data_IF_298942676367
#
_entry.id   IF_298942676367
#
_cell.length_a   1.000
_cell.length_b   1.000
_cell.length_c   1.000
_cell.angle_alpha   90.00
_cell.angle_beta   90.00
_cell.angle_gamma   90.00
#
_symmetry.space_group_name_H-M   'P 1'
#
loop_
_entity.id
_entity.type
_entity.pdbx_description
1 polymer ?
#
# COMPACT_ATOMS: atom_id res chain seq x y z
N UNK A 1 -8.27 35.30 13.44
CA UNK A 1 -7.30 34.31 13.73
C UNK A 1 -6.97 33.01 12.66
N UNK A 2 -6.63 33.71 11.59
CA UNK A 2 -6.00 32.61 10.55
C UNK A 2 -4.99 31.69 10.79
N UNK A 3 -5.26 30.61 10.84
CA UNK A 3 -4.00 29.78 11.10
C UNK A 3 -2.96 29.69 10.22
N UNK A 4 -1.02 29.69 10.66
CA UNK A 4 -0.73 30.34 9.57
C UNK A 4 -0.44 28.65 8.69
N UNK A 5 -0.07 29.06 7.47
CA UNK A 5 0.30 28.00 6.46
C UNK A 5 1.35 26.94 7.05
N UNK A 6 0.90 25.92 6.93
CA UNK A 6 2.10 24.41 7.00
C UNK A 6 2.77 24.89 6.49
N UNK A 7 4.18 24.74 7.06
CA UNK A 7 5.34 24.59 6.29
C UNK A 7 5.48 23.81 5.41
N UNK A 8 5.65 23.98 4.38
CA UNK A 8 5.81 23.46 2.90
C UNK A 8 6.10 21.56 2.80
N UNK A 9 7.27 21.53 3.57
CA UNK A 9 7.82 20.41 4.40
C UNK A 9 6.96 19.49 4.91
N UNK A 10 5.81 19.70 6.22
CA UNK A 10 5.38 19.25 7.02
C UNK A 10 4.28 18.89 6.73
N UNK A 11 3.61 19.30 5.50
CA UNK A 11 2.21 18.25 4.32
C UNK A 11 3.03 17.07 3.68
N UNK A 12 3.89 17.29 3.23
CA UNK A 12 4.97 15.89 1.90
C UNK A 12 5.41 15.14 3.26
N UNK A 13 5.93 14.77 3.75
CA UNK A 13 6.46 14.14 5.43
C UNK A 13 5.38 13.36 5.70
N UNK A 14 4.26 14.12 6.29
CA UNK A 14 3.24 13.84 6.68
C UNK A 14 2.19 12.70 5.54
N UNK A 15 2.35 12.78 4.09
CA UNK A 15 1.81 12.49 3.18
C UNK A 15 2.90 10.96 2.93
N UNK A 16 3.59 11.49 3.23
CA UNK A 16 5.01 10.05 3.00
C UNK A 16 4.39 8.72 4.61
N UNK A 17 4.66 9.70 5.21
CA UNK A 17 4.34 8.64 6.67
C UNK A 17 2.98 8.09 6.27
N UNK A 18 1.87 8.86 6.12
CA UNK A 18 0.33 8.14 5.52
C UNK A 18 0.22 6.71 4.58
N UNK A 19 1.42 7.08 3.45
CA UNK A 19 1.81 5.87 2.80
C UNK A 19 1.97 4.70 2.72
N UNK A 20 3.23 5.37 4.24
CA UNK A 20 3.96 3.78 4.68
C UNK A 20 3.14 2.79 5.35
N UNK A 21 2.26 4.30 6.35
CA UNK A 21 0.96 2.99 6.93
C UNK A 21 0.41 2.02 6.15
N UNK A 22 -0.05 2.94 4.79
CA UNK A 22 -0.90 2.35 4.22
C UNK A 22 -0.70 1.26 3.74
N UNK A 23 0.91 0.92 3.44
CA UNK A 23 1.15 0.03 2.44
C UNK A 23 1.49 -1.40 4.03
N UNK A 24 1.85 -0.91 4.80
CA UNK A 24 2.45 -1.56 6.18
C UNK A 24 0.58 -2.82 6.13
N UNK A 25 -0.62 -1.71 6.09
CA UNK A 25 -1.64 -2.06 6.64
C UNK A 25 -2.23 -2.73 5.38
N UNK A 26 -2.06 -2.92 4.32
CA UNK A 26 -2.67 -3.92 2.83
C UNK A 26 -1.18 -4.97 3.64
N UNK A 27 -0.22 -4.95 3.82
CA UNK A 27 0.78 -5.93 4.10
C UNK A 27 0.42 -7.29 4.90
N UNK A 28 0.22 -6.22 5.78
CA UNK A 28 -0.49 -7.29 6.91
C UNK A 28 -1.79 -8.15 6.55
N UNK A 29 -3.05 -7.27 5.95
CA UNK A 29 -4.46 -7.45 5.38
C UNK A 29 -3.88 -8.70 4.40
N UNK A 30 -2.96 -9.05 3.25
CA UNK A 30 -2.34 -9.97 2.28
C UNK A 30 -1.90 -10.96 3.03
N UNK A 31 -1.30 -10.77 3.98
CA UNK A 31 -0.26 -11.80 5.12
C UNK A 31 -1.90 -12.90 5.76
N UNK A 32 -2.50 -11.89 6.24
CA UNK A 32 -4.21 -12.52 6.84
C UNK A 32 -5.11 -13.23 6.03
N UNK A 33 -5.28 -12.96 4.72
CA UNK A 33 -5.76 -13.34 3.34
C UNK A 33 -5.25 -14.78 3.41
N UNK A 34 -3.86 -14.74 2.99
CA UNK A 34 -3.20 -15.96 2.79
C UNK A 34 -2.74 -17.22 4.09
N UNK A 35 -3.13 -16.77 5.07
CA UNK A 35 -3.37 -17.41 6.29
C UNK A 35 -4.88 -18.12 6.20
N UNK A 36 -5.98 -17.39 5.88
CA UNK A 36 -6.92 -17.94 5.85
C UNK A 36 -7.28 -18.92 4.56
N UNK A 37 -6.98 -18.65 3.50
CA UNK A 37 -6.71 -19.75 2.42
C UNK A 37 -6.02 -21.06 2.89
N UNK A 38 -4.82 -21.14 3.83
CA UNK A 38 -4.25 -22.54 4.09
C UNK A 38 -5.32 -23.15 4.76
N UNK A 39 -5.79 -22.45 6.17
CA UNK A 39 -6.92 -22.80 6.77
C UNK A 39 -8.29 -23.47 6.36
N UNK A 40 -8.22 -22.74 5.19
CA UNK A 40 -9.81 -22.87 4.75
C UNK A 40 -9.12 -24.50 3.96
N UNK A 41 -8.15 -24.42 2.92
CA UNK A 41 -7.46 -25.70 2.40
C UNK A 41 -7.27 -26.90 3.45
N UNK A 42 -6.64 -26.60 4.56
CA UNK A 42 -6.59 -27.29 5.77
C UNK A 42 -7.66 -28.40 5.78
N UNK A 43 -8.70 -27.53 6.07
CA UNK A 43 -10.09 -28.03 6.78
C UNK A 43 -10.65 -28.85 5.76
N UNK A 44 -10.85 -28.29 4.59
CA UNK A 44 -10.86 -28.83 3.31
C UNK A 44 -10.78 -30.43 3.25
N UNK A 45 -9.18 -30.50 3.24
CA UNK A 45 -8.14 -32.07 3.19
C UNK A 45 -9.10 -32.88 4.65
N UNK A 46 -9.65 -32.22 5.45
CA UNK A 46 -10.37 -33.14 6.61
C UNK A 46 -11.85 -33.71 6.59
N UNK A 47 -12.32 -32.41 5.49
CA UNK A 47 -13.89 -32.68 5.11
C UNK A 47 -14.08 -33.47 3.93
N UNK A 48 -13.34 -33.58 3.05
CA UNK A 48 -13.48 -34.54 1.71
C UNK A 48 -12.94 -36.09 2.24
N UNK A 49 -12.29 -36.00 2.77
CA UNK A 49 -11.74 -37.43 3.36
C UNK A 49 -13.10 -37.80 4.44
N UNK A 50 -13.86 -36.82 4.78
CA UNK A 50 -15.64 -37.46 5.74
C UNK A 50 -16.35 -37.57 5.01
N UNK A 51 -16.95 -36.64 3.89
CA UNK A 51 -17.69 -36.62 3.23
C UNK A 51 -18.20 -36.72 1.83
N UNK A 52 -18.03 -38.05 1.10
CA UNK A 52 -18.48 -38.72 0.33
C UNK A 52 -19.99 -38.44 -0.09
N UNK A 53 -19.81 -38.03 -1.74
CA UNK A 53 -21.43 -38.02 -2.09
C UNK A 53 -21.74 -36.28 -2.34
N UNK A 54 -23.22 -36.62 -2.92
CA UNK A 54 -23.56 -35.10 -3.66
C UNK A 54 -23.23 -33.68 -2.53
N UNK A 55 -23.34 -34.05 -1.41
CA UNK A 55 -23.02 -32.64 -0.45
C UNK A 55 -21.52 -32.31 -0.28
N UNK A 56 -20.52 -32.88 -1.27
CA UNK A 56 -18.56 -33.12 -1.35
C UNK A 56 -19.13 -32.20 -2.59
N UNK A 57 -19.65 -32.11 -3.64
CA UNK A 57 -19.87 -31.69 -4.83
C UNK A 57 -20.14 -30.34 -4.67
N UNK A 58 -21.46 -30.10 -3.89
CA UNK A 58 -21.91 -28.86 -3.24
C UNK A 58 -20.99 -27.58 -3.01
N UNK A 59 -19.83 -28.50 -1.57
CA UNK A 59 -19.43 -27.78 -0.90
C UNK A 59 -17.74 -27.57 -1.94
N UNK A 60 -17.35 -28.35 -2.69
CA UNK A 60 -16.42 -28.15 -3.84
C UNK A 60 -16.50 -27.03 -4.33
N UNK A 61 -17.43 -26.95 -4.95
CA UNK A 61 -18.08 -25.79 -5.58
C UNK A 61 -17.97 -24.63 -4.91
N UNK A 62 -18.19 -23.99 -4.09
CA UNK A 62 -17.97 -23.24 -2.72
C UNK A 62 -16.91 -22.82 -2.65
N UNK A 63 -16.07 -23.79 -2.74
CA UNK A 63 -14.74 -23.96 -2.15
C UNK A 63 -14.18 -23.11 -3.52
N UNK A 64 -13.93 -23.44 -4.81
CA UNK A 64 -14.11 -23.11 -5.95
C UNK A 64 -14.21 -21.37 -6.34
N UNK A 65 -15.19 -21.20 -5.91
CA UNK A 65 -16.04 -19.38 -6.29
C UNK A 65 -15.61 -18.85 -4.40
N UNK A 66 -15.07 -19.35 -3.53
CA UNK A 66 -14.46 -18.64 -2.44
C UNK A 66 -13.08 -18.37 -2.72
N UNK A 67 -12.48 -19.58 -3.19
CA UNK A 67 -10.80 -19.08 -3.90
C UNK A 67 -10.79 -18.05 -4.77
N UNK A 68 -11.93 -18.36 -6.15
CA UNK A 68 -11.51 -17.56 -6.94
C UNK A 68 -11.92 -15.96 -6.50
N UNK A 69 -12.77 -15.71 -5.51
CA UNK A 69 -13.06 -14.36 -4.89
C UNK A 69 -11.32 -13.67 -3.94
N UNK A 70 -11.18 -14.75 -3.15
CA UNK A 70 -9.83 -14.71 -2.78
C UNK A 70 -9.07 -14.03 -3.74
N UNK A 71 -8.52 -14.92 -4.83
CA UNK A 71 -7.49 -14.31 -5.72
C UNK A 71 -7.66 -13.24 -6.18
N UNK A 72 -9.00 -12.43 -6.61
CA UNK A 72 -8.97 -11.30 -6.94
C UNK A 72 -8.80 -9.94 -6.14
N UNK A 73 -8.93 -10.33 -4.50
CA UNK A 73 -8.86 -9.31 -3.50
C UNK A 73 -7.30 -9.38 -3.16
N UNK A 74 -6.74 -10.76 -3.06
CA UNK A 74 -5.33 -10.79 -2.66
C UNK A 74 -4.44 -9.90 -4.02
N UNK A 75 -4.92 -10.06 -4.93
CA UNK A 75 -4.10 -9.43 -6.62
C UNK A 75 -4.90 -7.75 -6.24
N UNK A 76 -5.83 -7.58 -6.11
CA UNK A 76 -6.29 -6.31 -5.27
C UNK A 76 -5.69 -5.31 -4.87
N UNK A 77 -4.81 -5.72 -3.86
CA UNK A 77 -3.90 -5.48 -2.29
C UNK A 77 -2.52 -5.26 -3.19
N UNK A 78 -2.39 -6.56 -3.69
CA UNK A 78 -0.79 -6.07 -4.61
C UNK A 78 -0.90 -4.64 -5.60
N UNK A 79 -1.82 -4.47 -5.95
CA UNK A 79 -2.21 -3.83 -7.28
C UNK A 79 -1.63 -2.49 -6.04
N UNK A 80 -2.60 -2.23 -5.30
CA UNK A 80 -2.53 -0.75 -4.12
C UNK A 80 -1.19 -0.93 -3.48
N UNK A 81 -0.42 -1.69 -3.02
CA UNK A 81 0.95 -2.34 -2.33
C UNK A 81 1.69 -1.30 -3.50
N UNK A 82 1.74 -1.63 -4.73
CA UNK A 82 2.69 -0.98 -6.35
C UNK A 82 2.11 0.13 -6.39
N UNK A 83 1.08 0.82 -5.95
CA UNK A 83 0.68 2.49 -6.20
C UNK A 83 1.40 2.75 -5.38
N UNK A 84 1.21 2.31 -4.11
CA UNK A 84 1.62 3.35 -2.57
C UNK A 84 3.15 3.35 -3.03
N UNK A 85 3.93 2.53 -3.48
CA UNK A 85 5.27 2.16 -3.52
C UNK A 85 5.98 3.54 -4.57
N UNK A 86 4.77 3.38 -5.58
CA UNK A 86 5.20 4.01 -6.85
C UNK A 86 4.74 5.48 -6.40
N UNK A 87 4.16 5.79 -5.47
CA UNK A 87 3.62 7.18 -5.08
C UNK A 87 4.63 7.86 -3.96
N UNK A 88 5.21 6.83 -3.37
CA UNK A 88 6.33 7.17 -2.55
C UNK A 88 7.42 7.36 -3.24
N UNK A 89 7.79 6.57 -4.28
CA UNK A 89 9.52 7.29 -5.08
C UNK A 89 8.58 8.51 -5.98
N UNK A 90 7.90 9.07 -6.08
CA UNK A 90 7.47 10.19 -6.73
C UNK A 90 7.00 11.41 -5.89
N UNK A 91 6.74 11.18 -4.71
CA UNK A 91 6.94 11.91 -3.55
C UNK A 91 8.42 12.55 -3.42
N UNK A 92 9.77 11.36 -3.27
CA UNK A 92 10.61 11.78 -2.72
C UNK A 92 11.65 12.20 -3.75
N UNK A 93 10.86 12.03 -5.56
CA UNK A 93 11.82 12.87 -6.14
C UNK A 93 11.38 14.05 -6.32
N UNK A 94 10.00 14.63 -6.02
CA UNK A 94 9.72 15.93 -5.87
C UNK A 94 10.40 16.69 -4.59
N UNK A 95 10.85 15.99 -3.63
CA UNK A 95 11.01 16.73 -2.68
C UNK A 95 12.94 17.14 -2.91
N UNK A 96 13.49 15.96 -3.37
CA UNK A 96 14.73 16.45 -4.45
C UNK A 96 15.06 17.74 -4.88
N UNK A 97 13.91 17.83 -6.17
CA UNK A 97 13.67 18.97 -7.01
C UNK A 97 13.70 20.12 -6.49
N UNK A 98 12.45 20.13 -5.43
CA UNK A 98 12.30 21.79 -4.54
C UNK A 98 13.80 21.61 -4.01
N UNK A 99 14.19 20.97 -3.10
CA UNK A 99 15.40 20.97 -2.42
C UNK A 99 16.50 21.38 -2.74
N UNK A 100 16.92 20.69 -4.43
CA UNK A 100 17.73 22.28 -5.37
C UNK A 100 17.42 22.90 -5.67
N UNK A 101 15.97 23.13 -5.99
CA UNK A 101 15.31 24.64 -6.37
C UNK A 101 15.74 25.60 -5.37
N UNK A 102 15.28 25.38 -4.16
CA UNK A 102 15.42 26.11 -2.80
C UNK A 102 16.82 26.81 -2.51
N UNK A 103 17.95 25.81 -2.68
CA UNK A 103 18.99 25.67 -2.48
C UNK A 103 19.72 26.48 -3.04
N UNK A 104 19.52 26.34 -4.72
CA UNK A 104 19.75 27.48 -5.84
C UNK A 104 19.63 28.73 -5.45
N UNK A 105 18.21 28.91 -5.48
CA UNK A 105 17.96 30.18 -5.06
C UNK A 105 18.27 31.05 -3.91
N UNK A 106 18.60 30.60 -2.87
CA UNK A 106 19.43 30.63 -2.07
C UNK A 106 20.98 31.61 -2.31
N UNK A 107 21.65 30.30 -3.03
CA UNK A 107 22.73 30.59 -3.54
C UNK A 107 22.62 32.39 -4.35
N UNK A 108 21.89 32.32 -5.36
CA UNK A 108 21.49 33.37 -5.79
C UNK A 108 21.30 34.81 -5.15
N UNK A 109 20.63 34.96 -4.62
CA UNK A 109 20.59 36.19 -3.12
C UNK A 109 22.53 36.28 -2.71
N UNK A 110 23.00 35.31 -2.29
CA UNK A 110 24.40 35.73 -1.47
C UNK A 110 25.28 36.81 -3.01
N UNK A 111 25.03 36.03 -4.35
CA UNK A 111 25.43 36.89 -4.63
C UNK A 111 25.34 38.06 -5.30
N UNK A 112 24.09 38.23 -5.13
CA UNK A 112 23.22 39.69 -4.85
C UNK A 112 24.16 40.61 -3.99
N UNK A 113 23.80 39.63 -2.61
CA UNK A 113 24.41 41.01 -1.90
C UNK A 113 25.95 40.98 -1.56
N UNK A 114 26.16 39.89 -1.96
CA UNK A 114 27.83 40.84 -2.67
C UNK A 114 28.26 41.48 -3.40
N UNK A 115 27.75 42.34 -4.41
CA UNK A 115 27.31 43.33 -5.35
C UNK A 115 27.04 44.44 -4.81
N UNK A 116 26.45 44.80 -3.61
CA UNK A 116 26.23 46.02 -2.78
C UNK A 116 26.81 46.58 -1.39
#
# INVERSE_FOLDING_TARGET
MSTPPAPPGSIQTSSQSENQKGYNALSMAQSGIKQSQEDVRTTMGGLMAAYGGQDGGAYQRLLADWSGQVDIITRNIGQMMEKLQETGVLQQNIQGQNTEVILGSGRSNDVFDQLT
#
